data_IF_037637913327
#
_entry.id   IF_037637913327
#
_cell.length_a   1.000
_cell.length_b   1.000
_cell.length_c   1.000
_cell.angle_alpha   90.00
_cell.angle_beta   90.00
_cell.angle_gamma   90.00
#
_symmetry.space_group_name_H-M   'P 1'
#
loop_
_entity.id
_entity.type
_entity.pdbx_description
1 polymer ?
#
# COMPACT_ATOMS: atom_id res chain seq x y z
N UNK A 1 5.51 10.96 -22.68
CA UNK A 1 6.93 11.04 -21.43
C UNK A 1 7.01 9.76 -21.33
N UNK A 2 8.66 9.58 -21.32
CA UNK A 2 9.61 8.98 -20.61
C UNK A 2 9.64 9.24 -18.88
N UNK A 3 8.49 8.32 -18.26
CA UNK A 3 8.66 7.97 -16.71
C UNK A 3 9.34 7.42 -16.52
N UNK A 4 10.72 8.18 -15.37
CA UNK A 4 12.25 8.28 -15.41
C UNK A 4 11.64 7.59 -14.05
N UNK A 5 11.04 6.27 -13.85
CA UNK A 5 10.79 5.85 -12.65
C UNK A 5 12.14 4.67 -12.06
N UNK A 6 13.42 4.76 -12.78
CA UNK A 6 13.98 4.37 -12.57
C UNK A 6 15.56 4.90 -11.74
N UNK A 7 15.15 6.52 -12.17
CA UNK A 7 16.39 7.40 -11.17
C UNK A 7 14.80 7.65 -9.76
N UNK A 8 16.43 7.77 -8.85
CA UNK A 8 15.93 8.34 -7.55
C UNK A 8 15.66 7.23 -6.31
N UNK A 9 15.40 7.97 -4.74
CA UNK A 9 15.65 6.72 -3.94
C UNK A 9 14.24 6.09 -4.13
N UNK A 10 13.14 6.28 -4.32
CA UNK A 10 12.31 5.81 -4.87
C UNK A 10 11.37 4.63 -5.83
N UNK A 11 12.66 5.01 -6.81
CA UNK A 11 12.79 3.80 -8.15
C UNK A 11 11.97 2.75 -8.18
N UNK A 12 12.62 2.01 -7.14
CA UNK A 12 11.91 0.46 -6.99
C UNK A 12 10.18 0.49 -6.60
N UNK A 13 9.81 1.17 -5.59
CA UNK A 13 8.70 1.31 -5.32
C UNK A 13 7.73 1.73 -6.55
N UNK A 14 8.07 2.72 -7.61
CA UNK A 14 7.41 3.75 -8.38
C UNK A 14 7.33 2.18 -9.35
N UNK A 15 8.46 1.70 -9.53
CA UNK A 15 8.44 0.14 -10.81
C UNK A 15 7.45 -0.45 -10.34
N UNK A 16 7.53 -0.95 -9.23
CA UNK A 16 6.28 -2.22 -8.28
C UNK A 16 5.37 -1.44 -8.54
N UNK A 17 4.88 -0.39 -8.73
CA UNK A 17 3.35 0.56 -8.98
C UNK A 17 3.03 0.70 -10.14
N UNK A 18 4.19 0.14 -11.27
CA UNK A 18 3.50 0.55 -12.29
C UNK A 18 3.51 -1.20 -13.17
N UNK A 19 4.00 -1.72 -12.76
CA UNK A 19 4.20 -3.28 -12.48
C UNK A 19 2.69 -3.48 -12.52
N UNK A 20 2.56 -3.26 -11.22
CA UNK A 20 1.24 -3.65 -10.72
C UNK A 20 -0.09 -2.67 -11.59
N UNK A 21 0.06 -1.89 -12.25
CA UNK A 21 -0.77 -0.65 -13.06
C UNK A 21 -1.11 -1.52 -14.59
N UNK A 22 0.17 -2.02 -14.79
CA UNK A 22 -0.24 -2.94 -16.43
C UNK A 22 0.04 -4.19 -16.09
N UNK A 23 -0.67 -4.74 -14.81
CA UNK A 23 -1.16 -6.16 -14.68
C UNK A 23 -2.29 -6.42 -14.77
N UNK A 24 -2.59 -7.36 -15.57
CA UNK A 24 -4.06 -7.75 -15.79
C UNK A 24 -4.35 -9.77 -15.07
N UNK A 25 -4.87 -9.72 -14.13
CA UNK A 25 -4.92 -10.82 -13.60
C UNK A 25 -6.13 -10.75 -12.39
N UNK A 26 -6.49 -11.80 -11.57
CA UNK A 26 -7.75 -12.08 -10.58
C UNK A 26 -6.96 -12.87 -9.72
N UNK A 27 -7.38 -13.17 -8.59
CA UNK A 27 -7.38 -14.43 -7.52
C UNK A 27 -8.05 -14.16 -6.02
N UNK A 28 -7.79 -15.48 -5.67
CA UNK A 28 -8.31 -15.45 -4.42
C UNK A 28 -7.59 -15.00 -3.00
N UNK A 29 -8.73 -14.47 -2.12
CA UNK A 29 -7.84 -13.84 -1.15
C UNK A 29 -8.31 -14.75 0.54
N UNK A 30 -7.29 -15.35 1.19
CA UNK A 30 -7.37 -16.27 2.21
C UNK A 30 -6.73 -15.55 3.52
N UNK A 31 -6.34 -16.20 4.09
CA UNK A 31 -5.28 -15.81 5.92
C UNK A 31 -4.46 -16.08 4.85
N UNK A 32 -3.07 -15.30 5.84
CA UNK A 32 -1.68 -15.50 5.42
C UNK A 32 -1.74 -14.52 4.32
N UNK A 33 0.00 -14.37 3.71
CA UNK A 33 0.35 -13.99 2.44
C UNK A 33 0.26 -14.28 1.09
N UNK A 34 -0.62 -13.44 -0.20
CA UNK A 34 -1.16 -13.46 -1.07
C UNK A 34 -0.34 -12.55 -2.40
N UNK A 35 0.39 -13.16 -3.20
CA UNK A 35 0.78 -12.38 -4.14
C UNK A 35 -0.19 -11.90 -5.01
N UNK A 36 -0.08 -10.95 -5.16
CA UNK A 36 -0.46 -10.06 -6.05
C UNK A 36 -0.09 -10.33 -7.80
N UNK A 37 1.53 -9.78 -7.99
CA UNK A 37 1.88 -9.92 -8.40
C UNK A 37 3.52 -9.10 -7.66
N UNK A 38 4.87 -9.26 -8.67
CA UNK A 38 6.13 -9.12 -8.41
C UNK A 38 5.96 -7.46 -7.59
N UNK A 39 6.31 -7.63 -6.48
CA UNK A 39 6.49 -6.75 -5.33
C UNK A 39 5.61 -6.15 -4.57
N UNK A 40 3.87 -7.03 -4.84
CA UNK A 40 3.24 -6.27 -4.17
C UNK A 40 2.30 -7.78 -3.69
N UNK A 41 1.68 -7.53 -2.39
CA UNK A 41 0.87 -8.57 -1.99
C UNK A 41 -0.12 -8.28 -0.75
N UNK A 42 -0.89 -9.08 -0.36
CA UNK A 42 -1.71 -9.18 0.26
C UNK A 42 -1.61 -9.83 1.49
N UNK A 43 -1.61 -9.00 2.99
CA UNK A 43 -1.52 -9.86 4.23
C UNK A 43 -2.68 -9.87 4.73
N UNK A 44 -3.11 -10.82 5.38
CA UNK A 44 -4.35 -11.11 6.31
C UNK A 44 -3.81 -11.61 7.52
N UNK A 45 -4.35 -11.61 8.55
CA UNK A 45 -4.27 -12.21 9.87
C UNK A 45 -4.24 -14.00 10.16
N UNK A 46 -3.39 -14.51 10.19
CA UNK A 46 -3.55 -16.36 9.49
C UNK A 46 -4.59 -16.82 10.69
N UNK A 47 -5.09 -16.08 11.86
CA UNK A 47 -5.48 -16.46 13.12
C UNK A 47 -7.07 -16.36 12.68
N UNK A 48 -7.44 -15.38 11.37
CA UNK A 48 -8.70 -15.06 11.45
C UNK A 48 -9.65 -15.71 9.95
N UNK A 49 -10.85 -16.06 10.42
CA UNK A 49 -11.11 -16.50 8.92
C UNK A 49 -11.46 -15.45 7.83
N UNK A 50 -10.75 -15.38 7.09
CA UNK A 50 -10.56 -14.51 5.81
C UNK A 50 -10.67 -15.20 4.08
N UNK A 51 -12.15 -14.48 3.64
CA UNK A 51 -12.34 -14.86 2.12
C UNK A 51 -12.90 -13.99 1.62
N UNK A 52 -12.25 -13.71 0.02
CA UNK A 52 -12.29 -12.71 -0.84
C UNK A 52 -11.64 -13.02 -2.04
N UNK A 53 -11.86 -12.03 -3.10
CA UNK A 53 -10.93 -12.00 -4.54
C UNK A 53 -10.05 -10.82 -4.50
N UNK A 54 -9.75 -10.47 -5.45
CA UNK A 54 -8.88 -9.32 -5.99
C UNK A 54 -8.78 -9.16 -7.28
N UNK A 55 -8.85 -8.25 -7.91
CA UNK A 55 -8.60 -7.93 -9.28
C UNK A 55 -8.08 -6.90 -10.02
N UNK A 56 -7.34 -7.16 -11.32
CA UNK A 56 -6.74 -6.01 -11.89
C UNK A 56 -6.77 -5.92 -13.37
N UNK A 57 -7.01 -4.82 -13.56
CA UNK A 57 -7.28 -4.82 -15.52
C UNK A 57 -6.73 -3.70 -16.22
N UNK A 58 -6.88 -3.20 -17.05
CA UNK A 58 -6.81 -2.32 -18.18
C UNK A 58 -7.34 -0.89 -17.15
N UNK A 59 -8.89 -0.97 -16.93
CA UNK A 59 -9.81 0.25 -16.06
C UNK A 59 -9.07 0.48 -14.83
N UNK A 60 -8.96 -0.72 -13.74
CA UNK A 60 -8.65 -0.60 -12.47
C UNK A 60 -7.53 -1.16 -11.89
N UNK A 61 -6.56 -0.15 -11.28
CA UNK A 61 -4.78 -1.02 -10.49
C UNK A 61 -5.48 -2.09 -9.97
N UNK A 62 -6.42 -1.97 -9.15
CA UNK A 62 -6.69 -3.03 -8.26
C UNK A 62 -7.70 -2.93 -7.41
N UNK A 63 -8.67 -4.14 -7.64
CA UNK A 63 -10.00 -4.02 -6.74
C UNK A 63 -9.88 -5.28 -6.16
N UNK A 64 -10.04 -4.70 -4.76
CA UNK A 64 -10.65 -5.87 -3.56
C UNK A 64 -11.89 -5.80 -3.21
N UNK A 65 -12.25 -6.93 -2.78
CA UNK A 65 -13.16 -7.58 -2.10
C UNK A 65 -12.78 -8.88 -0.93
N UNK A 66 -13.01 -8.25 -0.05
CA UNK A 66 -12.76 -9.62 0.94
C UNK A 66 -13.61 -9.53 2.50
N UNK A 67 -13.72 -10.29 3.07
CA UNK A 67 -14.91 -10.40 4.42
C UNK A 67 -13.97 -11.16 5.54
N UNK A 68 -13.88 -10.24 6.22
CA UNK A 68 -12.69 -11.08 7.53
C UNK A 68 -14.01 -11.51 8.76
N UNK A 69 -13.93 -12.49 9.19
CA UNK A 69 -14.72 -12.78 10.19
C UNK A 69 -14.05 -13.03 11.71
N UNK A 70 -14.36 -12.93 13.00
CA UNK A 70 -13.80 -12.71 13.99
C UNK A 70 -13.08 -11.78 14.28
N UNK A 71 -12.39 -11.81 15.57
CA UNK A 71 -11.27 -10.96 15.61
C UNK A 71 -10.12 -10.93 14.93
N UNK A 72 -10.01 -9.87 13.77
CA UNK A 72 -8.94 -10.12 12.91
C UNK A 72 -8.22 -8.57 13.24
N UNK A 73 -7.03 -8.99 13.39
CA UNK A 73 -5.74 -8.15 13.79
C UNK A 73 -5.71 -7.27 12.99
N UNK A 74 -5.23 -7.55 11.98
CA UNK A 74 -4.88 -6.99 10.36
C UNK A 74 -5.57 -7.71 9.10
N UNK A 75 -5.25 -6.32 7.81
CA UNK A 75 -5.85 -7.05 6.67
C UNK A 75 -5.44 -5.87 5.63
N UNK A 76 -4.06 -5.93 5.11
CA UNK A 76 -3.36 -5.00 4.46
C UNK A 76 -3.23 -5.28 2.69
N UNK A 77 -2.95 -4.45 2.26
CA UNK A 77 -2.31 -4.29 0.76
C UNK A 77 -0.62 -3.82 1.30
N UNK A 78 0.78 -4.58 0.39
CA UNK A 78 2.01 -3.94 0.73
C UNK A 78 2.11 -4.26 -0.45
N UNK A 79 3.64 -3.07 -0.82
CA UNK A 79 3.96 -2.64 -2.05
C UNK A 79 5.70 -2.64 -1.74
N UNK A 80 6.31 -3.19 -2.01
CA UNK A 80 7.66 -3.52 -1.78
C UNK A 80 8.53 -2.64 -2.40
N UNK A 81 9.42 -1.68 -1.41
CA UNK A 81 9.75 -0.39 -1.79
C UNK A 81 11.77 -0.40 -2.07
N UNK A 82 11.95 -1.93 -1.43
CA UNK A 82 13.26 -2.24 -1.11
C UNK A 82 13.91 -1.18 -0.17
N UNK A 83 14.90 -0.88 -0.35
CA UNK A 83 16.42 -0.38 0.60
C UNK A 83 15.77 1.12 0.61
N UNK A 84 15.06 1.91 0.50
CA UNK A 84 14.68 2.71 -0.21
C UNK A 84 15.68 3.79 0.62
N UNK A 85 16.18 4.86 0.50
CA UNK A 85 17.04 5.83 1.33
C UNK A 85 16.56 7.12 1.68
N UNK A 86 16.28 7.64 2.46
CA UNK A 86 15.82 8.54 3.03
C UNK A 86 16.46 10.01 3.07
N UNK A 87 17.66 9.40 3.12
CA UNK A 87 18.71 10.40 3.93
C UNK A 87 18.70 12.57 2.76
N UNK A 88 18.59 12.18 1.87
CA UNK A 88 18.58 13.08 0.97
C UNK A 88 16.92 13.70 0.59
N UNK A 89 16.26 13.11 1.45
CA UNK A 89 14.52 13.60 1.36
C UNK A 89 14.02 14.32 2.31
N UNK A 90 13.33 15.23 1.75
CA UNK A 90 12.46 15.89 2.67
C UNK A 90 11.55 15.41 2.78
N UNK A 91 10.76 15.05 2.14
CA UNK A 91 9.57 14.54 1.87
C UNK A 91 9.34 13.37 1.54
N UNK A 92 8.38 12.34 2.02
CA UNK A 92 8.32 11.12 1.68
C UNK A 92 6.32 10.95 1.33
N UNK A 93 6.01 10.80 0.18
CA UNK A 93 4.53 11.12 -0.13
C UNK A 93 3.98 10.04 -0.86
N UNK A 94 2.61 10.31 -0.82
CA UNK A 94 1.57 9.40 -1.68
C UNK A 94 0.58 10.24 -2.15
N UNK A 95 0.29 9.31 -3.08
CA UNK A 95 -0.77 9.98 -4.30
C UNK A 95 -2.13 8.74 -4.68
N UNK A 96 -3.26 8.31 -3.76
CA UNK A 96 -3.95 7.72 -4.39
C UNK A 96 -5.11 8.08 -4.44
N UNK A 97 -5.75 7.57 -5.71
CA UNK A 97 -7.25 7.26 -6.29
C UNK A 97 -8.12 6.36 -5.96
N UNK A 98 -8.85 6.32 -5.61
CA UNK A 98 -9.93 5.53 -5.10
C UNK A 98 -11.24 5.91 -5.29
N UNK A 99 -12.20 4.59 -5.33
CA UNK A 99 -13.83 4.10 -5.17
C UNK A 99 -13.86 2.75 -4.42
N UNK A 100 -15.29 3.09 -3.72
CA UNK A 100 -16.08 2.20 -3.18
C UNK A 100 -16.98 2.43 -2.46
N UNK A 101 -18.07 0.94 -2.74
CA UNK A 101 -19.55 1.21 -2.64
C UNK A 101 -20.08 2.11 -1.10
N UNK A 102 -19.37 1.51 -0.59
CA UNK A 102 -19.55 2.35 0.87
C UNK A 102 -18.31 3.10 1.33
N UNK A 103 -18.65 3.75 2.18
CA UNK A 103 -17.14 4.40 2.95
C UNK A 103 -16.30 3.70 3.51
N UNK A 104 -15.57 3.43 3.62
CA UNK A 104 -13.95 3.16 4.20
C UNK A 104 -13.35 3.79 4.31
N UNK A 105 -12.70 3.74 5.35
CA UNK A 105 -10.97 4.26 5.99
C UNK A 105 -9.72 3.17 5.67
N UNK A 106 -8.45 3.66 5.25
CA UNK A 106 -7.38 3.01 4.90
C UNK A 106 -6.50 3.82 5.39
N UNK A 107 -5.24 3.38 6.57
CA UNK A 107 -4.42 4.05 6.71
C UNK A 107 -3.13 3.50 6.60
N UNK A 108 -2.64 4.45 6.39
CA UNK A 108 -1.05 4.59 4.92
C UNK A 108 -0.21 4.35 6.12
N UNK A 109 0.90 3.81 5.96
CA UNK A 109 2.14 3.11 6.87
C UNK A 109 3.14 2.92 6.09
N UNK A 110 4.68 3.50 6.13
CA UNK A 110 5.77 3.49 6.01
C UNK A 110 6.34 2.29 7.10
N UNK A 111 6.62 1.31 6.52
CA UNK A 111 7.48 0.39 7.58
C UNK A 111 8.70 0.29 7.04
N UNK A 112 9.38 0.11 7.62
CA UNK A 112 11.10 0.02 7.53
C UNK A 112 11.78 -1.01 8.66
N UNK A 113 12.45 -2.17 7.71
CA UNK A 113 12.91 -2.96 8.23
C UNK A 113 14.36 -3.44 8.07
N UNK A 114 15.00 -4.33 9.27
CA UNK A 114 16.36 -4.36 8.88
C UNK A 114 16.43 -5.81 9.88
N UNK A 115 16.40 -6.97 8.83
CA UNK A 115 16.41 -8.07 9.57
C UNK A 115 15.18 -8.61 9.64
N UNK A 116 14.92 -8.67 11.29
CA UNK A 116 13.55 -9.10 11.88
C UNK A 116 13.00 -7.82 12.26
N UNK A 117 13.43 -7.53 12.71
CA UNK A 117 12.76 -6.15 13.22
C UNK A 117 12.55 -4.89 12.18
N UNK A 118 11.41 -4.51 12.82
CA UNK A 118 10.88 -2.99 11.86
C UNK A 118 10.10 -2.61 12.58
N UNK A 119 9.99 -1.43 12.01
CA UNK A 119 9.18 0.21 13.04
C UNK A 119 8.23 0.45 11.64
N UNK A 120 7.08 0.39 12.21
CA UNK A 120 6.12 1.30 11.32
C UNK A 120 5.99 2.99 11.99
N UNK A 121 5.99 3.81 10.68
CA UNK A 121 6.14 4.83 10.43
C UNK A 121 4.54 5.13 9.86
N UNK A 122 3.60 5.84 10.74
CA UNK A 122 2.04 5.87 9.66
C UNK A 122 1.81 7.56 9.28
N UNK A 123 1.57 7.51 7.93
CA UNK A 123 1.20 8.87 7.16
C UNK A 123 0.24 9.92 8.59
N UNK A 124 0.09 10.69 8.73
CA UNK A 124 -0.80 11.89 9.84
C UNK A 124 -2.25 11.52 9.10
N UNK A 125 -2.32 11.39 7.81
CA UNK A 125 -4.00 11.74 7.50
C UNK A 125 -4.24 10.02 7.17
N UNK A 126 -5.49 10.24 7.63
CA UNK A 126 -6.38 8.77 6.87
C UNK A 126 -7.14 8.62 5.66
N UNK A 127 -6.79 7.91 4.92
CA UNK A 127 -7.27 7.72 3.29
C UNK A 127 -8.90 7.33 3.77
N UNK A 128 -10.12 8.17 3.11
CA UNK A 128 -11.02 7.52 2.67
C UNK A 128 -11.69 7.55 1.20
N UNK A 129 -12.81 6.05 1.24
CA UNK A 129 -13.10 6.15 -0.13
C UNK A 129 -14.53 6.18 0.17
N UNK A 130 -14.76 6.77 -0.74
CA UNK A 130 -16.95 6.15 -1.20
C UNK A 130 -16.93 6.06 -2.49
N UNK A 131 -18.19 6.00 -2.90
CA UNK A 131 -19.02 5.92 -4.07
C UNK A 131 -18.62 6.65 -5.18
N UNK A 132 -17.83 7.35 -4.63
CA UNK A 132 -17.31 8.84 -5.93
C UNK A 132 -15.65 8.55 -6.06
N UNK A 133 -15.10 8.42 -7.38
CA UNK A 133 -13.70 8.99 -7.39
C UNK A 133 -13.56 9.66 -6.77
N UNK A 134 -12.39 9.68 -5.85
CA UNK A 134 -11.68 10.73 -4.71
C UNK A 134 -10.04 10.47 -4.71
N UNK A 135 -9.29 11.34 -4.64
CA UNK A 135 -8.08 11.39 -4.91
C UNK A 135 -7.52 11.90 -3.12
N UNK A 136 -6.95 11.04 -2.65
CA UNK A 136 -6.27 11.03 -1.62
C UNK A 136 -4.43 11.38 -1.75
N UNK A 137 -3.90 12.86 -1.19
CA UNK A 137 -2.68 13.50 -1.13
C UNK A 137 -2.49 13.34 0.28
N UNK A 138 -0.91 12.67 0.49
CA UNK A 138 -0.62 12.64 2.16
C UNK A 138 0.64 12.22 1.90
N UNK A 139 1.82 13.42 3.06
CA UNK A 139 3.15 13.42 3.21
C UNK A 139 3.73 13.66 4.19
N UNK A 140 4.51 12.73 4.39
CA UNK A 140 5.63 12.66 5.86
C UNK A 140 6.86 12.99 5.79
N UNK A 141 6.54 14.49 6.40
CA UNK A 141 7.96 15.31 6.91
C UNK A 141 8.67 14.46 7.37
N UNK A 142 9.82 14.28 6.94
CA UNK A 142 11.20 13.30 7.18
C UNK A 142 11.63 13.90 8.45
N UNK A 143 12.15 15.48 8.10
CA UNK A 143 12.72 16.05 9.26
C UNK A 143 12.08 16.15 10.57
N UNK A 144 10.62 15.83 10.72
CA UNK A 144 9.92 15.87 12.13
C UNK A 144 9.62 15.06 12.50
N UNK A 145 9.75 13.61 11.71
CA UNK A 145 9.62 12.22 12.29
C UNK A 145 11.00 11.62 13.31
N UNK A 146 11.52 11.86 13.99
CA UNK A 146 12.84 11.04 14.28
C UNK A 146 13.03 9.92 14.19
N UNK A 147 11.38 9.40 14.74
CA UNK A 147 11.75 7.17 14.98
C UNK A 147 12.00 6.84 13.53
N UNK A 148 11.50 7.58 12.54
CA UNK A 148 11.60 7.40 11.07
C UNK A 148 12.91 7.02 10.58
N UNK A 149 13.46 5.50 10.86
CA UNK A 149 15.24 5.35 10.07
C UNK A 149 14.97 5.76 8.76
N UNK A 150 16.44 6.69 8.49
CA UNK A 150 16.73 7.51 7.44
C UNK A 150 17.03 6.23 6.24
N UNK A 151 17.31 4.83 6.94
CA UNK A 151 18.47 4.24 5.99
C UNK A 151 17.59 2.82 7.13
N UNK A 152 17.15 1.66 5.41
CA UNK A 152 16.52 0.67 6.10
C UNK A 152 17.20 -0.61 4.82
N UNK A 153 17.20 -1.59 5.42
CA UNK A 153 17.33 -2.62 4.22
C UNK A 153 16.36 -3.33 3.38
N UNK A 154 14.97 -2.92 3.90
CA UNK A 154 13.85 -2.82 3.34
C UNK A 154 12.77 -2.29 3.81
N UNK A 155 12.10 -2.05 3.03
CA UNK A 155 10.58 -1.20 3.36
C UNK A 155 9.23 -1.37 2.43
N UNK A 156 8.04 -1.24 3.04
CA UNK A 156 7.10 -1.44 2.61
C UNK A 156 6.03 -0.17 2.77
N UNK A 157 5.33 0.18 1.66
CA UNK A 157 3.90 0.54 1.71
C UNK A 157 3.17 0.40 2.05
N UNK A 158 2.37 0.35 3.03
CA UNK A 158 1.35 -0.59 3.79
C UNK A 158 0.10 0.09 3.65
N UNK A 159 -1.08 -0.48 2.99
CA UNK A 159 -2.40 0.21 3.16
C UNK A 159 -3.58 -0.65 4.01
N UNK A 160 -3.85 -0.31 5.59
CA UNK A 160 -4.14 -1.45 6.42
C UNK A 160 -5.47 -0.85 6.16
N UNK A 161 -6.44 -2.12 6.15
CA UNK A 161 -7.85 -1.83 5.74
C UNK A 161 -8.20 -2.33 7.28
N UNK A 162 -9.18 -1.70 7.87
CA UNK A 162 -10.40 -1.74 8.84
C UNK A 162 -10.69 -3.30 8.84
N UNK A 163 -11.24 -3.83 9.93
CA UNK A 163 -11.03 -5.28 10.21
C UNK A 163 -12.87 -5.58 9.11
N UNK A 164 -13.26 -6.55 9.26
CA UNK A 164 -14.75 -6.97 8.36
C UNK A 164 -14.30 -7.25 7.12
N UNK A 165 -15.48 -6.15 6.25
CA UNK A 165 -15.86 -6.10 5.45
C UNK A 165 -14.98 -4.68 4.27
N UNK A 166 -14.21 -5.58 3.46
CA UNK A 166 -13.19 -4.68 3.05
C UNK A 166 -13.78 -4.38 1.11
N UNK A 167 -14.53 -3.45 0.47
CA UNK A 167 -15.24 -3.29 -1.07
C UNK A 167 -14.20 -1.99 -1.53
N UNK A 168 -12.97 -2.23 -2.47
CA UNK A 168 -12.25 -1.01 -2.64
C UNK A 168 -11.69 -1.35 -3.85
N UNK A 169 -11.99 -0.30 -4.60
CA UNK A 169 -10.77 -0.10 -5.71
C UNK A 169 -10.41 0.95 -5.89
N UNK A 170 -8.43 0.47 -6.03
CA UNK A 170 -7.59 1.23 -6.66
C UNK A 170 -7.78 1.81 -7.69
N UNK A 171 -7.92 3.21 -8.30
CA UNK A 171 -7.71 3.62 -9.57
C UNK A 171 -6.62 3.61 -9.82
N UNK A 172 -5.80 4.62 -9.24
CA UNK A 172 -4.32 4.71 -9.04
C UNK A 172 -3.97 4.68 -7.39
N UNK A 173 -2.18 5.05 -7.74
CA UNK A 173 -1.45 4.63 -6.59
C UNK A 173 -0.04 5.21 -6.74
N UNK A 174 0.19 6.24 -6.80
CA UNK A 174 2.28 6.99 -6.69
C UNK A 174 2.47 7.05 -5.45
N UNK A 175 3.72 6.93 -5.46
CA UNK A 175 4.73 7.46 -4.53
C UNK A 175 5.70 8.51 -4.97
N UNK A 176 6.76 9.32 -3.61
CA UNK A 176 7.68 10.35 -4.42
C UNK A 176 8.35 10.58 -2.61
N UNK A 177 9.63 10.62 -3.11
CA UNK A 177 10.70 10.73 -2.52
C UNK A 177 11.46 12.18 -2.94
N UNK A 178 11.20 13.37 -1.93
CA UNK A 178 12.09 14.93 -2.80
C UNK A 178 12.50 15.42 -1.36
#
# INVERSE_FOLDING_TARGET
>A
MHDNILIGPDAHGRFNLQMLRAFEGAGSIQRGKHKVNDGVYLSCDPDAAVAGRYESSSANMLQLRMQASGNTRWQALHVELGGLCLHQAAVFGIVARSVAPASITTRLCLRSGNGDHFVDSFFPKTMVSFNQASTHLDVMDLSSNPDLPKQAEWRDLILFFRSGEVSLTLLDLRLFAV
#
